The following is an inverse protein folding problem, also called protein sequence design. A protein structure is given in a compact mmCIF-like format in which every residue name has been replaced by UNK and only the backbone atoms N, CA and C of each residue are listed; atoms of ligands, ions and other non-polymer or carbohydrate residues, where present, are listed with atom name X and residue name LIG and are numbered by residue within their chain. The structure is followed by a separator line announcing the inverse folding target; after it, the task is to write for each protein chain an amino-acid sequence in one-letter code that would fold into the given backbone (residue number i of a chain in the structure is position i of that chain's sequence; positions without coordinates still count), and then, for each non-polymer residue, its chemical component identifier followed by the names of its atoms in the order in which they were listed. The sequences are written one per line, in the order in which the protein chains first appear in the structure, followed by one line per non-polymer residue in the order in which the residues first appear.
data_IF_729207164658
#
_entry.id   IF_729207164658
#
_cell.length_a   1.000
_cell.length_b   1.000
_cell.length_c   1.000
_cell.angle_alpha   90.00
_cell.angle_beta   90.00
_cell.angle_gamma   90.00
#
_symmetry.space_group_name_H-M   'P 1'
#
loop_
_entity.id
_entity.type
_entity.pdbx_description
1 polymer ?
2 polymer ?
3 non-polymer ?
4 non-polymer ?
5 water ?
#
# COMPACT_ATOMS: atom_id res chain seq x y z
N UNK A 5 -8.94 -18.69 0.66
CA UNK A 5 -8.98 -17.23 0.99
C UNK A 5 -8.36 -16.41 -0.10
N UNK A 6 -9.07 -15.37 -0.54
CA UNK A 6 -8.56 -14.48 -1.57
C UNK A 6 -8.73 -13.00 -1.23
N UNK A 7 -7.94 -12.18 -1.91
CA UNK A 7 -7.96 -10.75 -1.72
C UNK A 7 -7.69 -10.11 -3.05
N UNK A 8 -8.36 -8.99 -3.34
CA UNK A 8 -8.14 -8.27 -4.59
C UNK A 8 -7.47 -6.95 -4.16
N UNK A 9 -6.18 -6.83 -4.44
CA UNK A 9 -5.40 -5.70 -4.02
C UNK A 9 -3.94 -5.86 -4.35
N UNK A 10 -3.07 -5.44 -3.43
CA UNK A 10 -1.61 -5.46 -3.71
C UNK A 10 -0.79 -6.51 -2.98
N UNK A 11 -1.36 -7.14 -1.94
CA UNK A 11 -0.62 -8.17 -1.19
C UNK A 11 0.38 -7.56 -0.23
N UNK A 12 -0.06 -6.54 0.51
CA UNK A 12 0.78 -5.89 1.51
C UNK A 12 0.16 -6.07 2.88
N UNK A 13 0.99 -6.36 3.86
CA UNK A 13 0.56 -6.49 5.24
C UNK A 13 0.89 -5.15 5.90
N UNK A 14 -0.14 -4.46 6.40
CA UNK A 14 0.01 -3.15 6.97
C UNK A 14 -0.27 -3.10 8.47
N UNK A 15 0.42 -2.19 9.13
CA UNK A 15 0.26 -1.95 10.56
C UNK A 15 0.27 -0.45 10.79
N UNK A 17 1.25 2.63 13.33
CA UNK A 17 2.07 3.08 14.46
C UNK A 17 2.14 4.62 14.38
N UNK A 18 1.70 5.29 15.44
CA UNK A 18 1.74 6.77 15.52
C UNK A 18 1.21 7.51 14.29
N UNK A 19 -0.02 7.17 13.90
CA UNK A 19 -0.72 7.79 12.74
C UNK A 19 -0.22 7.38 11.37
N UNK A 20 0.88 6.62 11.31
CA UNK A 20 1.40 6.17 10.03
C UNK A 20 1.02 4.74 9.73
N UNK A 21 0.66 4.51 8.47
CA UNK A 21 0.40 3.19 7.91
C UNK A 21 1.77 2.71 7.43
N UNK A 22 2.22 1.55 7.93
CA UNK A 22 3.54 1.05 7.64
C UNK A 22 3.51 -0.39 7.16
N UNK A 23 4.38 -0.69 6.19
CA UNK A 23 4.47 -2.06 5.70
C UNK A 23 5.16 -2.93 6.75
N UNK A 24 4.47 -3.99 7.18
CA UNK A 24 5.03 -4.98 8.11
C UNK A 24 5.68 -6.13 7.31
N UNK A 25 5.00 -6.55 6.26
CA UNK A 25 5.40 -7.69 5.44
C UNK A 25 4.69 -7.63 4.10
N UNK A 26 5.09 -8.51 3.20
CA UNK A 26 4.45 -8.63 1.91
C UNK A 26 3.97 -10.07 1.78
N UNK A 27 2.79 -10.24 1.19
CA UNK A 27 2.23 -11.56 0.95
C UNK A 27 3.02 -12.25 -0.16
N UNK A 28 3.42 -13.49 0.11
CA UNK A 28 4.18 -14.26 -0.86
C UNK A 28 3.46 -14.32 -2.21
N UNK A 29 4.19 -14.00 -3.27
CA UNK A 29 3.69 -14.07 -4.64
C UNK A 29 2.78 -12.95 -5.09
N UNK A 30 2.48 -11.99 -4.21
CA UNK A 30 1.57 -10.88 -4.58
C UNK A 30 2.23 -9.79 -5.40
N UNK A 31 1.42 -8.85 -5.95
CA UNK A 31 1.95 -7.75 -6.76
C UNK A 31 3.00 -6.91 -6.04
N UNK A 32 2.78 -6.62 -4.76
CA UNK A 32 3.76 -5.82 -4.02
C UNK A 32 5.11 -6.52 -3.94
N UNK A 33 5.11 -7.82 -3.61
CA UNK A 33 6.35 -8.60 -3.56
C UNK A 33 7.05 -8.68 -4.93
N UNK A 34 6.28 -8.91 -5.98
CA UNK A 34 6.82 -9.02 -7.34
C UNK A 34 7.40 -7.69 -7.84
N UNK A 35 6.89 -6.57 -7.34
CA UNK A 35 7.36 -5.24 -7.82
C UNK A 35 8.80 -4.87 -7.43
N UNK A 36 9.25 -5.39 -6.27
CA UNK A 36 10.55 -5.02 -5.66
C UNK A 36 10.62 -3.54 -5.25
N UNK A 37 9.49 -2.84 -5.24
CA UNK A 37 9.50 -1.40 -4.91
C UNK A 37 8.99 -1.05 -3.52
N UNK A 38 8.63 -2.06 -2.74
CA UNK A 38 8.09 -1.89 -1.40
C UNK A 38 8.76 -2.84 -0.43
N UNK A 39 8.91 -2.41 0.81
CA UNK A 39 9.50 -3.24 1.83
C UNK A 39 9.12 -2.85 3.22
N UNK A 40 9.41 -3.74 4.16
CA UNK A 40 9.14 -3.53 5.56
C UNK A 40 9.70 -2.18 6.01
N UNK A 41 8.91 -1.43 6.75
CA UNK A 41 9.33 -0.13 7.25
C UNK A 41 8.89 1.04 6.40
N UNK A 42 8.54 0.80 5.13
CA UNK A 42 8.03 1.87 4.25
C UNK A 42 6.71 2.39 4.80
N UNK A 43 6.56 3.72 4.85
CA UNK A 43 5.31 4.33 5.28
C UNK A 43 4.48 4.73 4.06
N UNK A 44 3.19 4.42 4.09
CA UNK A 44 2.28 4.80 2.99
C UNK A 44 1.51 5.99 3.52
N UNK A 45 1.90 7.17 3.05
CA UNK A 45 1.30 8.43 3.53
C UNK A 45 0.21 8.99 2.63
N UNK A 46 0.06 8.40 1.45
CA UNK A 46 -1.00 8.80 0.54
C UNK A 46 -1.37 7.70 -0.42
N UNK A 47 -2.62 7.71 -0.87
CA UNK A 47 -3.09 6.70 -1.81
C UNK A 47 -3.90 7.39 -2.88
N UNK A 48 -3.59 7.11 -4.13
CA UNK A 48 -4.34 7.69 -5.26
C UNK A 48 -4.87 6.64 -6.22
N UNK A 49 -6.08 6.86 -6.72
CA UNK A 49 -6.64 5.99 -7.73
C UNK A 49 -6.16 6.54 -9.08
N UNK A 50 -6.26 5.72 -10.12
CA UNK A 50 -5.81 6.15 -11.46
C UNK A 50 -6.53 7.43 -11.95
N UNK A 51 -5.73 8.41 -12.38
CA UNK A 51 -6.24 9.67 -12.90
C UNK A 51 -6.74 10.61 -11.80
N UNK A 52 -6.54 10.23 -10.53
CA UNK A 52 -7.01 11.05 -9.42
C UNK A 52 -5.88 11.45 -8.50
N UNK A 53 -6.20 12.38 -7.63
CA UNK A 53 -5.22 12.88 -6.70
C UNK A 53 -4.82 11.84 -5.66
N UNK A 54 -3.65 12.05 -5.09
CA UNK A 54 -3.10 11.17 -4.07
C UNK A 54 -3.59 11.73 -2.73
N UNK A 55 -4.58 11.06 -2.16
CA UNK A 55 -5.19 11.48 -0.91
C UNK A 55 -4.30 11.20 0.29
N UNK A 56 -4.12 12.19 1.15
CA UNK A 56 -3.34 12.04 2.38
C UNK A 56 -4.11 11.12 3.37
N UNK A 57 -3.42 10.10 3.88
CA UNK A 57 -4.05 9.12 4.78
C UNK A 57 -3.44 9.08 6.19
N UNK A 58 -2.58 10.05 6.50
CA UNK A 58 -1.93 10.11 7.80
C UNK A 58 -2.96 10.45 8.88
N UNK A 59 -2.96 9.66 9.94
CA UNK A 59 -3.91 9.82 11.05
C UNK A 59 -5.25 9.14 10.85
N UNK A 60 -5.45 8.48 9.71
CA UNK A 60 -6.67 7.73 9.43
C UNK A 60 -6.69 6.43 10.22
N UNK A 61 -7.86 5.79 10.25
CA UNK A 61 -7.96 4.44 10.80
C UNK A 61 -7.46 3.52 9.72
N UNK A 62 -6.77 2.46 10.12
CA UNK A 62 -6.13 1.57 9.15
C UNK A 62 -7.11 0.93 8.16
N UNK A 63 -8.29 0.53 8.62
CA UNK A 63 -9.26 -0.08 7.71
C UNK A 63 -9.68 0.88 6.57
N UNK A 64 -9.78 2.19 6.87
CA UNK A 64 -10.11 3.18 5.84
C UNK A 64 -8.99 3.33 4.81
N UNK A 65 -7.75 3.21 5.25
CA UNK A 65 -6.59 3.26 4.34
C UNK A 65 -6.58 2.03 3.44
N UNK A 66 -6.78 0.87 4.04
CA UNK A 66 -6.84 -0.40 3.29
C UNK A 66 -7.91 -0.40 2.19
N UNK A 67 -9.03 0.27 2.45
CA UNK A 67 -10.13 0.35 1.50
C UNK A 67 -9.76 1.14 0.24
N UNK A 68 -8.78 2.02 0.35
CA UNK A 68 -8.26 2.80 -0.82
C UNK A 68 -7.23 1.98 -1.60
N UNK A 69 -6.51 1.10 -0.90
CA UNK A 69 -5.45 0.31 -1.51
C UNK A 69 -5.97 -0.91 -2.27
N UNK A 70 -6.92 -1.62 -1.65
CA UNK A 70 -7.57 -2.75 -2.30
C UNK A 70 -8.38 -2.23 -3.47
N UNK A 71 -8.65 -3.10 -4.42
CA UNK A 71 -9.41 -2.73 -5.60
C UNK A 71 -9.41 -3.81 -6.64
N UNK A 72 -10.09 -3.56 -7.77
CA UNK A 72 -10.24 -4.57 -8.80
C UNK A 72 -8.96 -4.99 -9.51
N UNK A 73 -8.87 -6.29 -9.77
CA UNK A 73 -7.76 -6.89 -10.52
C UNK A 73 -7.52 -6.09 -11.80
N UNK A 74 -6.27 -5.76 -12.08
CA UNK A 74 -5.93 -5.01 -13.29
C UNK A 74 -5.94 -3.49 -13.15
N UNK A 75 -6.54 -2.95 -12.09
CA UNK A 75 -6.57 -1.49 -11.88
C UNK A 75 -5.30 -1.08 -11.14
N UNK A 76 -4.89 0.17 -11.33
CA UNK A 76 -3.68 0.69 -10.72
C UNK A 76 -3.95 1.50 -9.46
N UNK A 77 -3.02 1.39 -8.53
CA UNK A 77 -3.06 2.23 -7.35
C UNK A 77 -1.71 2.91 -7.20
N UNK A 78 -1.76 4.20 -6.85
CA UNK A 78 -0.59 5.02 -6.60
C UNK A 78 -0.39 5.11 -5.10
N UNK A 79 0.79 4.71 -4.62
CA UNK A 79 1.12 4.77 -3.22
C UNK A 79 2.21 5.82 -3.01
N UNK A 80 1.93 6.81 -2.16
CA UNK A 80 2.93 7.82 -1.83
C UNK A 80 3.68 7.26 -0.63
N UNK A 81 4.94 6.90 -0.89
CA UNK A 81 5.81 6.21 0.06
C UNK A 81 6.85 7.12 0.70
N UNK A 82 6.96 7.01 2.01
CA UNK A 82 7.91 7.74 2.78
C UNK A 82 8.79 6.68 3.43
N UNK A 83 10.03 6.48 2.92
CA UNK A 83 10.92 5.47 3.50
C UNK A 83 11.19 5.75 4.96
N UNK A 84 11.65 4.72 5.68
CA UNK A 84 11.96 4.84 7.09
C UNK A 84 13.13 5.81 7.26
N UNK A 85 13.05 6.67 8.26
CA UNK A 85 14.09 7.68 8.52
C UNK A 85 13.51 9.02 8.85
N UNK A 86 14.09 9.65 9.86
CA UNK A 86 13.65 10.94 10.37
C UNK A 86 13.54 12.03 9.30
N UNK A 87 14.49 12.07 8.36
CA UNK A 87 14.48 13.12 7.32
C UNK A 87 14.15 12.62 5.91
N UNK A 88 13.37 11.54 5.84
CA UNK A 88 13.02 10.96 4.56
C UNK A 88 12.10 11.86 3.76
N UNK A 89 12.25 11.80 2.45
CA UNK A 89 11.38 12.52 1.50
C UNK A 89 10.57 11.44 0.79
N UNK A 90 9.47 11.84 0.14
CA UNK A 90 8.55 10.87 -0.45
C UNK A 90 8.65 10.69 -1.96
N UNK A 91 8.15 9.54 -2.42
CA UNK A 91 8.07 9.22 -3.85
C UNK A 91 6.86 8.33 -4.07
N UNK A 92 6.44 8.22 -5.32
CA UNK A 92 5.26 7.44 -5.69
C UNK A 92 5.65 6.09 -6.29
N UNK A 93 4.96 5.05 -5.81
CA UNK A 93 5.09 3.69 -6.31
C UNK A 93 3.72 3.31 -6.86
N UNK A 94 3.67 2.88 -8.11
CA UNK A 94 2.42 2.42 -8.74
C UNK A 94 2.44 0.88 -8.81
N UNK A 95 1.36 0.27 -8.33
CA UNK A 95 1.19 -1.18 -8.33
C UNK A 95 -0.11 -1.53 -9.08
N UNK A 96 -0.06 -2.58 -9.90
CA UNK A 96 -1.25 -3.09 -10.56
C UNK A 96 -1.84 -4.16 -9.64
N UNK A 97 -3.07 -3.95 -9.21
CA UNK A 97 -3.77 -4.88 -8.32
C UNK A 97 -4.06 -6.22 -9.01
N UNK A 98 -4.17 -7.27 -8.20
CA UNK A 98 -4.49 -8.60 -8.72
C UNK A 98 -5.29 -9.35 -7.67
N UNK A 99 -5.94 -10.43 -8.09
CA UNK A 99 -6.67 -11.30 -7.19
C UNK A 99 -5.60 -12.27 -6.72
N UNK A 100 -5.32 -12.28 -5.42
CA UNK A 100 -4.28 -13.14 -4.87
C UNK A 100 -4.81 -14.15 -3.84
N UNK A 101 -4.34 -15.38 -3.95
CA UNK A 101 -4.70 -16.44 -2.99
C UNK A 101 -3.74 -16.22 -1.82
N UNK A 102 -4.28 -16.24 -0.62
CA UNK A 102 -3.49 -15.96 0.56
C UNK A 102 -2.80 -17.19 1.14
N UNK B 1 -3.39 -5.52 9.07
CA UNK B 1 -4.45 -5.77 8.04
C UNK B 1 -3.80 -5.99 6.69
N UNK B 2 -4.44 -6.80 5.85
CA UNK B 2 -3.92 -7.08 4.53
C UNK B 2 -4.63 -6.21 3.48
N UNK B 3 -3.85 -5.69 2.54
CA UNK B 3 -4.36 -4.84 1.46
C UNK B 3 -3.81 -5.28 0.11
#
# INVERSE_FOLDING_TARGET
SNANLSLEGIGAVLQXTDDYTIIRSLVAGGPAALSKQLGEGDRIIGVGQEGEDVVDVVGWRLDDVVQLIKGPKGSKVKLLVLPEGKDAKSHVVTIVRDKIRL
LIA
#
